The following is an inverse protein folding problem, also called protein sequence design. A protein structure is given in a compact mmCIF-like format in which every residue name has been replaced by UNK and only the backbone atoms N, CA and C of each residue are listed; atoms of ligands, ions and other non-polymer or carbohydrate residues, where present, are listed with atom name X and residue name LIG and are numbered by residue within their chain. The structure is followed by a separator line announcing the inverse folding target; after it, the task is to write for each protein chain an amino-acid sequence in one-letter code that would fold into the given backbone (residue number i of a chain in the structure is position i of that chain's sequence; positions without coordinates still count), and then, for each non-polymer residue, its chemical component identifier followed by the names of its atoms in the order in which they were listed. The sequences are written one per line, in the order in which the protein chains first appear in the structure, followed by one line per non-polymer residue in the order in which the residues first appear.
data_IF_760955475835
#
_entry.id   IF_760955475835
#
_cell.length_a   1.000
_cell.length_b   1.000
_cell.length_c   1.000
_cell.angle_alpha   90.00
_cell.angle_beta   90.00
_cell.angle_gamma   90.00
#
_symmetry.space_group_name_H-M   'P 1'
#
loop_
_entity.id
_entity.type
_entity.pdbx_description
1 polymer ?
#
# COMPACT_ATOMS: atom_id res chain seq x y z
N UNK A 1 11.59 25.25 1.24
CA UNK A 1 10.58 23.82 0.65
C UNK A 1 11.60 22.75 0.84
N UNK A 2 10.80 21.99 1.36
CA UNK A 2 11.88 20.60 1.02
C UNK A 2 11.14 19.72 -0.34
N UNK A 3 12.65 20.04 -1.13
CA UNK A 3 11.68 19.97 -2.40
C UNK A 3 11.94 18.24 -2.87
N UNK A 4 10.87 17.63 -2.90
CA UNK A 4 11.09 15.83 -2.99
C UNK A 4 10.95 15.92 -4.25
N UNK A 5 12.08 14.97 -5.28
CA UNK A 5 12.26 14.59 -6.22
C UNK A 5 10.62 14.38 -7.36
N UNK A 6 10.89 14.44 -8.09
CA UNK A 6 9.68 14.02 -9.28
C UNK A 6 8.96 11.95 -9.02
N UNK A 7 10.34 11.12 -8.99
CA UNK A 7 10.19 9.96 -8.86
C UNK A 7 9.66 9.65 -7.41
N UNK A 8 9.91 10.36 -6.11
CA UNK A 8 9.16 10.16 -5.32
C UNK A 8 7.86 10.81 -4.83
N UNK A 9 7.87 11.80 -5.65
CA UNK A 9 6.15 12.61 -5.82
C UNK A 9 5.25 11.58 -6.58
N UNK A 10 5.76 11.09 -7.40
CA UNK A 10 5.10 9.91 -8.21
C UNK A 10 4.57 8.77 -7.44
N UNK A 11 6.08 8.17 -6.97
CA UNK A 11 5.61 6.72 -5.96
C UNK A 11 4.80 7.21 -5.18
N UNK A 12 4.45 8.29 -4.96
CA UNK A 12 3.98 8.62 -3.02
C UNK A 12 1.76 8.68 -3.49
N UNK A 13 2.15 9.00 -5.00
CA UNK A 13 1.07 9.28 -6.06
C UNK A 13 0.18 7.92 -6.16
N UNK A 14 1.45 7.17 -6.60
CA UNK A 14 0.97 5.47 -6.67
C UNK A 14 0.41 4.70 -5.61
N UNK A 15 0.63 5.02 -4.37
CA UNK A 15 0.61 4.28 -3.44
C UNK A 15 -0.80 4.94 -2.43
N UNK A 16 -1.44 6.40 -3.43
CA UNK A 16 -2.53 7.05 -2.48
C UNK A 16 -1.59 7.98 -1.22
N UNK A 17 -0.66 8.31 -1.50
CA UNK A 17 -0.11 8.65 -0.39
C UNK A 17 0.26 10.21 -0.71
N UNK A 18 0.56 11.05 0.14
CA UNK A 18 0.98 12.54 0.28
C UNK A 18 2.08 12.64 1.32
N UNK A 19 2.45 13.49 1.09
CA UNK A 19 3.37 14.35 2.33
C UNK A 19 2.56 15.55 2.93
N UNK A 20 2.35 15.13 4.20
CA UNK A 20 1.81 16.76 4.65
C UNK A 20 2.87 17.33 5.85
N UNK A 21 3.09 18.57 5.44
CA UNK A 21 4.34 18.92 6.35
C UNK A 21 3.92 20.09 7.95
N UNK A 22 4.33 19.33 8.80
CA UNK A 22 4.10 20.91 10.08
C UNK A 22 5.37 21.06 9.84
N UNK A 23 5.15 22.33 10.54
CA UNK A 23 6.54 23.49 11.16
C UNK A 23 6.10 23.93 12.37
N UNK A 24 6.82 23.85 13.45
CA UNK A 24 6.95 24.73 14.76
C UNK A 24 8.24 25.18 14.52
N UNK A 25 8.16 26.48 15.73
CA UNK A 25 9.69 26.69 16.12
C UNK A 25 10.84 25.98 16.48
N UNK A 26 10.22 24.26 17.17
CA UNK A 26 10.98 23.67 17.59
C UNK A 26 11.67 22.47 16.61
N UNK A 27 10.38 22.28 15.21
CA UNK A 27 11.02 20.94 14.54
C UNK A 27 9.94 21.34 13.27
N UNK A 28 10.84 20.73 12.01
CA UNK A 28 9.96 20.52 10.96
C UNK A 28 9.49 19.22 10.98
N UNK A 29 8.30 18.89 10.87
CA UNK A 29 8.15 17.39 10.32
C UNK A 29 7.76 16.72 9.26
N UNK A 30 7.60 16.21 8.57
CA UNK A 30 7.48 15.39 7.12
C UNK A 30 6.45 14.51 7.39
N UNK A 31 5.34 14.52 7.72
CA UNK A 31 4.21 13.29 7.81
C UNK A 31 4.22 12.75 6.38
N UNK A 32 4.28 11.15 6.22
CA UNK A 32 4.10 10.23 4.94
C UNK A 32 2.22 9.83 5.20
N UNK A 33 1.59 10.55 4.53
CA UNK A 33 -0.03 10.13 4.57
C UNK A 33 -0.37 9.44 3.54
N UNK A 34 -1.61 8.47 4.25
CA UNK A 34 -2.53 7.92 3.50
C UNK A 34 -3.90 8.35 3.18
N UNK A 35 -3.61 8.60 1.91
CA UNK A 35 -5.45 9.49 1.50
C UNK A 35 -6.31 8.40 1.45
N UNK A 36 -7.00 8.82 2.91
CA UNK A 36 -8.58 7.63 3.37
C UNK A 36 -9.32 8.79 3.32
N UNK A 37 -9.50 9.89 2.38
CA UNK A 37 -10.67 10.57 2.54
C UNK A 37 -10.70 11.62 4.07
N UNK A 38 -9.99 11.75 4.40
CA UNK A 38 -10.19 12.41 6.05
C UNK A 38 -9.44 13.78 5.96
N UNK A 39 -9.44 15.07 6.42
CA UNK A 39 -8.42 15.92 6.46
C UNK A 39 -7.09 16.05 6.87
N UNK A 40 -6.10 15.62 6.19
CA UNK A 40 -4.76 15.40 6.76
C UNK A 40 -4.27 14.00 6.37
N UNK A 41 -5.08 13.15 6.30
CA UNK A 41 -5.09 11.61 6.24
C UNK A 41 -4.52 10.91 7.22
N UNK A 42 -3.90 9.77 6.94
CA UNK A 42 -3.90 9.00 7.78
C UNK A 42 -1.76 8.51 8.11
N UNK A 43 -1.52 8.78 9.45
CA UNK A 43 -0.29 9.15 9.04
C UNK A 43 0.48 7.31 8.73
N UNK A 44 1.39 6.82 7.98
CA UNK A 44 1.75 5.87 8.22
C UNK A 44 3.27 5.93 8.28
N UNK A 45 4.09 7.02 8.56
CA UNK A 45 4.87 7.02 8.90
C UNK A 45 5.50 8.91 8.87
N UNK A 46 6.91 9.15 9.49
CA UNK A 46 7.08 10.56 9.40
C UNK A 46 8.92 10.18 9.32
N UNK A 47 8.91 12.05 9.09
CA UNK A 47 10.77 11.94 8.96
C UNK A 47 11.03 13.52 9.47
N UNK A 48 12.10 13.64 10.30
CA UNK A 48 12.70 14.23 11.43
C UNK A 48 13.80 14.90 10.69
N UNK A 49 14.47 16.16 11.12
CA UNK A 49 15.51 16.19 10.54
C UNK A 49 16.47 16.56 12.00
N UNK A 50 17.42 16.10 12.22
CA UNK A 50 18.84 16.36 13.08
C UNK A 50 18.89 17.65 13.26
N UNK A 51 19.81 17.89 14.16
CA UNK A 51 20.88 19.15 14.23
C UNK A 51 21.72 19.23 14.04
N UNK A 52 22.29 18.22 12.84
CA UNK A 52 23.36 18.07 12.24
C UNK A 52 23.48 17.75 10.97
N UNK A 53 21.93 17.93 10.33
CA UNK A 53 21.82 18.28 8.57
C UNK A 53 21.35 16.80 8.55
N UNK A 54 20.98 16.08 8.81
CA UNK A 54 20.75 14.36 8.26
C UNK A 54 19.26 14.27 9.39
N UNK A 55 18.86 13.37 8.88
CA UNK A 55 17.26 12.98 9.10
C UNK A 55 17.35 11.52 9.59
N UNK A 56 16.14 11.50 10.72
CA UNK A 56 15.67 9.95 10.99
C UNK A 56 14.30 10.45 10.25
N UNK A 57 13.58 8.90 10.21
CA UNK A 57 12.66 7.63 9.56
C UNK A 57 12.16 7.27 10.63
N UNK A 58 11.06 7.01 10.60
CA UNK A 58 10.18 6.55 12.05
C UNK A 58 8.89 6.13 10.74
N UNK A 59 8.41 5.04 10.99
CA UNK A 59 7.04 3.93 10.14
C UNK A 59 6.84 3.02 11.15
N UNK A 60 5.11 2.80 10.50
CA UNK A 60 4.54 2.40 11.46
C UNK A 60 5.19 0.76 10.75
N UNK A 61 5.79 0.45 11.61
CA UNK A 61 6.70 -0.85 10.73
C UNK A 61 5.99 -2.56 11.20
N UNK A 62 5.03 -2.28 12.13
CA UNK A 62 4.37 -3.47 12.59
C UNK A 62 2.76 -3.39 12.44
N UNK A 63 2.28 -4.77 11.79
CA UNK A 63 0.78 -4.83 11.51
C UNK A 63 0.23 -4.75 13.30
N UNK A 64 -0.89 -4.26 13.59
CA UNK A 64 -2.06 -3.82 14.62
C UNK A 64 -1.29 -2.83 15.48
N UNK A 65 0.01 -2.50 15.70
CA UNK A 65 0.02 -0.79 16.08
C UNK A 65 0.04 -0.22 15.67
N UNK A 66 -1.42 0.59 15.53
CA UNK A 66 -2.26 1.15 15.00
C UNK A 66 -1.59 3.12 15.50
N UNK A 67 -1.03 2.75 16.48
CA UNK A 67 -0.46 4.71 17.03
C UNK A 67 1.13 4.60 17.20
N UNK A 68 1.95 3.40 16.91
CA UNK A 68 3.06 3.77 17.17
C UNK A 68 3.87 3.42 15.89
N UNK A 69 5.12 4.62 15.73
CA UNK A 69 6.06 3.99 14.66
C UNK A 69 7.37 3.89 15.03
N UNK A 70 7.88 3.09 14.53
CA UNK A 70 9.32 2.43 15.53
C UNK A 70 10.70 3.67 14.63
N UNK A 71 11.78 4.09 14.61
CA UNK A 71 12.63 4.61 14.24
C UNK A 71 13.09 3.24 12.88
N UNK A 72 13.38 3.03 12.21
CA UNK A 72 13.74 2.82 11.02
C UNK A 72 14.73 2.88 10.10
N UNK A 73 15.67 4.06 10.45
CA UNK A 73 16.78 4.32 9.46
C UNK A 73 17.05 5.92 10.32
N UNK A 74 18.23 6.10 10.20
CA UNK A 74 18.87 7.43 11.01
C UNK A 74 20.16 7.56 10.16
N UNK A 75 20.41 9.09 10.35
CA UNK A 75 21.96 9.80 9.50
C UNK A 75 21.67 9.79 7.93
N UNK A 76 20.14 9.90 7.64
CA UNK A 76 20.38 10.14 5.54
C UNK A 76 20.13 11.30 5.90
N UNK A 77 21.31 11.66 4.70
CA UNK A 77 21.56 12.89 3.95
C UNK A 77 20.49 13.41 3.35
N UNK A 78 19.34 13.10 3.18
CA UNK A 78 17.92 14.16 2.26
C UNK A 78 16.91 13.41 3.08
N UNK A 79 15.51 14.00 2.85
CA UNK A 79 14.69 14.18 3.11
C UNK A 79 13.90 13.02 2.30
N UNK A 80 14.14 12.94 0.81
CA UNK A 80 13.81 12.02 -0.05
C UNK A 80 14.41 10.47 0.27
N UNK A 81 15.61 10.47 0.88
CA UNK A 81 16.09 8.83 1.34
C UNK A 81 15.55 8.33 2.81
N UNK A 82 14.86 9.68 3.37
CA UNK A 82 14.18 9.18 4.59
C UNK A 82 12.91 8.97 4.18
N UNK A 83 12.45 10.13 3.31
CA UNK A 83 11.08 9.29 3.04
C UNK A 83 11.08 7.60 2.30
N UNK A 84 11.84 7.69 1.61
CA UNK A 84 11.85 6.25 0.74
C UNK A 84 12.14 5.39 2.03
N UNK A 85 12.72 5.32 2.79
CA UNK A 85 13.15 4.43 3.81
C UNK A 85 11.69 4.64 5.13
N UNK A 86 11.17 5.23 4.87
CA UNK A 86 9.39 4.83 5.82
C UNK A 86 8.71 4.27 4.47
N UNK A 87 8.72 4.19 3.60
CA UNK A 87 7.72 3.28 2.58
C UNK A 87 8.42 2.34 2.28
N UNK A 88 9.64 1.85 2.09
CA UNK A 88 10.57 0.53 2.53
C UNK A 88 10.00 0.10 3.59
N UNK A 89 9.97 0.40 4.97
CA UNK A 89 9.20 -0.26 6.05
C UNK A 89 7.49 -0.08 6.33
N UNK A 90 7.28 0.96 5.85
CA UNK A 90 5.67 1.17 6.53
C UNK A 90 4.72 -0.23 5.97
N UNK A 91 3.86 -0.51 6.86
CA UNK A 91 2.72 -1.38 6.95
C UNK A 91 1.71 -0.60 7.37
N UNK A 92 1.01 -0.57 6.14
CA UNK A 92 -0.70 -0.03 6.61
C UNK A 92 -1.42 -0.68 5.54
N UNK A 93 -1.29 -1.83 5.26
CA UNK A 93 -2.51 -2.48 4.39
C UNK A 93 -3.66 -2.69 5.20
N UNK A 94 -3.51 -2.77 6.48
CA UNK A 94 -4.76 -2.94 7.44
C UNK A 94 -5.85 -1.70 7.73
N UNK A 95 -5.11 -0.41 7.52
CA UNK A 95 -5.92 0.76 7.22
C UNK A 95 -6.33 0.48 5.79
N UNK A 96 -5.72 0.77 4.47
CA UNK A 96 -6.23 0.35 3.20
C UNK A 96 -7.52 -0.88 3.48
N UNK A 97 -7.33 -2.53 4.16
CA UNK A 97 -8.74 -3.06 4.31
C UNK A 97 -9.67 -1.84 4.84
N UNK A 98 -9.17 -1.78 5.90
CA UNK A 98 -10.70 -1.41 6.98
C UNK A 98 -11.34 -0.42 6.05
N UNK A 99 -10.46 0.59 5.05
CA UNK A 99 -11.42 1.51 4.00
C UNK A 99 -12.16 0.88 3.49
N UNK A 100 -11.47 0.02 2.61
CA UNK A 100 -12.28 -1.20 1.66
C UNK A 100 -13.18 -2.18 2.28
N UNK A 101 -13.11 -2.34 3.46
CA UNK A 101 -14.51 -2.45 4.15
C UNK A 101 -15.73 -1.97 4.44
N UNK A 102 -15.10 -0.77 5.18
CA UNK A 102 -16.14 0.03 5.03
C UNK A 102 -17.25 0.72 3.69
N UNK A 103 -16.12 0.33 2.78
CA UNK A 103 -16.63 1.22 1.44
C UNK A 103 -17.54 -0.24 1.01
N UNK A 104 -17.65 -1.35 1.36
CA UNK A 104 -18.58 -2.69 1.02
C UNK A 104 -17.97 -2.82 -0.77
N UNK A 105 -17.04 -2.65 -0.58
CA UNK A 105 -16.40 -3.02 -1.82
C UNK A 105 -15.91 -4.65 -2.09
N UNK A 106 -17.19 -5.21 -3.10
CA UNK A 106 -17.21 -6.77 -3.01
C UNK A 106 -15.98 -6.85 -4.10
N UNK A 107 -15.06 -5.94 -4.76
CA UNK A 107 -14.53 -6.19 -6.14
C UNK A 107 -13.35 -7.32 -6.22
N UNK A 108 -13.55 -8.14 -7.06
CA UNK A 108 -12.65 -9.51 -7.06
C UNK A 108 -11.73 -8.98 -8.25
N UNK A 109 -10.60 -9.49 -8.03
CA UNK A 109 -9.26 -9.25 -9.47
C UNK A 109 -8.97 -10.28 -9.70
N UNK A 110 -8.53 -10.67 -10.91
CA UNK A 110 -7.50 -12.09 -11.04
C UNK A 110 -5.84 -11.73 -11.87
N UNK A 111 -5.40 -12.76 -11.28
CA UNK A 111 -3.80 -12.57 -12.29
C UNK A 111 -3.50 -13.89 -12.62
N UNK A 112 -3.15 -13.70 -13.98
CA UNK A 112 -2.06 -14.75 -14.73
C UNK A 112 -0.75 -15.03 -13.95
N UNK A 113 -0.17 -15.96 -12.98
CA UNK A 113 0.94 -16.36 -12.16
C UNK A 113 1.89 -17.58 -12.69
N UNK A 114 3.17 -16.85 -12.83
CA UNK A 114 3.59 -18.67 -12.63
C UNK A 114 3.76 -19.45 -11.14
N UNK A 115 3.46 -20.45 -11.07
CA UNK A 115 3.17 -21.61 -10.27
C UNK A 115 3.76 -20.91 -9.30
N UNK A 116 5.72 -20.67 -8.59
CA UNK A 116 6.44 -20.08 -7.99
C UNK A 116 5.75 -19.13 -7.49
N UNK A 117 4.90 -17.79 -8.16
CA UNK A 117 4.33 -17.07 -7.53
C UNK A 117 3.25 -16.58 -6.90
N UNK A 118 2.41 -17.78 -7.36
CA UNK A 118 1.06 -17.85 -6.42
C UNK A 118 1.71 -19.22 -5.00
N UNK A 119 2.49 -20.18 -5.31
CA UNK A 119 2.66 -20.85 -3.55
C UNK A 119 2.91 -19.63 -2.89
N UNK A 120 4.08 -18.17 -3.36
CA UNK A 120 4.18 -17.71 -2.21
C UNK A 120 3.17 -16.56 -1.69
N UNK A 121 2.23 -16.28 -2.72
CA UNK A 121 1.50 -15.74 -2.50
C UNK A 121 0.45 -16.10 -1.60
N UNK A 122 -0.19 -17.48 -1.52
CA UNK A 122 -0.88 -17.99 -1.05
C UNK A 122 -0.14 -18.37 0.45
N UNK A 123 1.10 -18.36 0.47
CA UNK A 123 1.67 -18.63 1.58
C UNK A 123 1.77 -17.30 2.67
N UNK A 124 0.95 -16.19 2.22
CA UNK A 124 1.46 -14.94 3.09
C UNK A 124 0.35 -15.15 4.32
N UNK A 125 1.09 -14.83 5.63
CA UNK A 125 -0.14 -14.55 6.94
C UNK A 125 -1.05 -13.83 6.74
N UNK A 126 -1.63 -13.74 6.20
CA UNK A 126 -2.70 -12.87 5.62
C UNK A 126 -2.55 -12.51 4.28
N UNK A 127 -3.31 -11.48 3.96
CA UNK A 127 -5.03 -11.63 3.97
C UNK A 127 -5.93 -12.58 3.55
N UNK A 128 -7.09 -12.56 4.14
CA UNK A 128 -7.96 -13.90 3.75
C UNK A 128 -8.56 -13.20 1.94
N UNK A 129 -8.77 -14.14 1.19
CA UNK A 129 -9.02 -13.70 -0.01
C UNK A 129 -8.20 -13.94 -1.09
N UNK A 130 -7.03 -14.48 -0.85
CA UNK A 130 -6.55 -14.71 -1.82
C UNK A 130 -6.55 -16.37 -2.37
N UNK A 131 -7.49 -16.37 -3.58
CA UNK A 131 -7.74 -18.24 -3.74
C UNK A 131 -7.27 -18.29 -5.03
N UNK A 132 -6.74 -19.48 -5.19
CA UNK A 132 -6.18 -20.50 -6.06
C UNK A 132 -7.37 -20.61 -7.40
N UNK A 133 -7.31 -20.14 -8.28
CA UNK A 133 -8.21 -20.59 -9.03
C UNK A 133 -8.01 -21.81 -10.36
N UNK A 134 -6.56 -22.46 -10.38
CA UNK A 134 -6.11 -23.41 -10.88
C UNK A 134 -4.92 -23.04 -12.11
N UNK A 135 -4.66 -23.49 -13.37
CA UNK A 135 -4.29 -23.04 -14.40
C UNK A 135 -3.03 -22.10 -14.28
N UNK A 136 -2.41 -22.00 -12.99
CA UNK A 136 -1.53 -20.60 -12.89
C UNK A 136 -2.07 -19.35 -12.93
N UNK A 137 -3.49 -19.52 -12.36
CA UNK A 137 -4.12 -18.29 -12.17
C UNK A 137 -4.19 -18.16 -10.17
N UNK A 138 -4.80 -16.84 -10.15
CA UNK A 138 -4.96 -16.31 -8.43
C UNK A 138 -6.37 -15.54 -8.43
N UNK A 139 -7.05 -15.38 -7.53
CA UNK A 139 -8.43 -14.68 -7.23
C UNK A 139 -8.13 -13.72 -6.51
N UNK A 140 -8.01 -12.08 -6.01
CA UNK A 140 -7.79 -11.76 -5.22
C UNK A 140 -8.90 -10.79 -4.90
N UNK A 141 -9.37 -10.55 -3.42
CA UNK A 141 -10.60 -9.95 -2.89
C UNK A 141 -10.15 -8.23 -3.12
N UNK A 142 -10.95 -7.55 -3.00
CA UNK A 142 -10.11 -5.71 -2.90
C UNK A 142 -9.73 -5.47 -1.44
N UNK A 143 -10.04 -6.18 -0.24
CA UNK A 143 -9.10 -6.49 0.77
C UNK A 143 -7.76 -6.89 0.99
N UNK A 144 -7.39 -8.18 -0.17
CA UNK A 144 -6.24 -8.65 -0.82
C UNK A 144 -5.70 -7.68 -0.78
N UNK A 145 -5.90 -7.11 -2.23
CA UNK A 145 -5.27 -6.11 -2.76
C UNK A 145 -4.87 -4.97 -2.57
N UNK A 146 -5.57 -4.47 -1.55
CA UNK A 146 -5.58 -3.36 -0.72
C UNK A 146 -4.24 -3.01 0.49
N UNK A 147 -4.36 -5.29 0.74
CA UNK A 147 -3.49 -5.54 2.31
C UNK A 147 -2.09 -5.39 0.78
N UNK A 148 -1.82 -5.83 -0.19
CA UNK A 148 -0.91 -5.80 -0.99
C UNK A 148 -0.36 -4.63 -1.62
N UNK A 149 -0.60 -3.45 -1.59
CA UNK A 149 -0.74 -2.21 -1.83
C UNK A 149 0.08 -1.28 -0.53
N UNK A 150 -0.55 -1.95 0.21
CA UNK A 150 0.01 -1.73 1.91
C UNK A 150 1.23 -2.02 3.13
N UNK A 151 2.08 -2.94 1.87
CA UNK A 151 3.32 -3.99 1.88
C UNK A 151 4.25 -3.52 1.53
N UNK A 152 5.67 -3.12 2.62
CA UNK A 152 6.73 -2.98 2.33
C UNK A 152 7.46 -3.31 1.26
N UNK A 153 8.44 -2.37 0.30
CA UNK A 153 8.80 -2.69 -1.16
C UNK A 153 9.41 -3.64 -0.91
N UNK A 154 10.58 -3.49 -0.03
CA UNK A 154 11.60 -4.98 -0.18
C UNK A 154 11.01 -6.73 0.74
N UNK A 155 9.78 -6.46 0.68
CA UNK A 155 8.92 -7.74 0.82
C UNK A 155 8.64 -8.42 -0.51
N UNK A 156 9.12 -7.47 -1.59
CA UNK A 156 9.29 -8.32 -3.04
C UNK A 156 7.92 -8.41 -3.36
N UNK A 157 6.77 -8.12 -2.55
CA UNK A 157 5.63 -8.48 -3.46
C UNK A 157 4.46 -7.40 -3.15
N UNK A 158 4.02 -6.64 -3.80
CA UNK A 158 3.02 -5.31 -3.86
C UNK A 158 1.97 -5.35 -5.18
N UNK A 159 1.13 -4.76 -5.10
CA UNK A 159 0.46 -4.02 -5.81
C UNK A 159 0.96 -2.58 -6.07
N UNK A 160 0.42 -2.19 -6.88
CA UNK A 160 0.66 -0.71 -7.75
C UNK A 160 -0.69 0.02 -7.79
N UNK A 161 -0.67 1.14 -8.49
CA UNK A 161 -2.24 1.84 -8.54
C UNK A 161 -2.39 1.84 -10.40
N UNK A 162 -1.67 1.48 -10.79
CA UNK A 162 -2.41 0.09 -12.81
C UNK A 162 -2.65 -1.21 -12.05
N UNK A 163 -3.30 -1.43 -11.06
CA UNK A 163 -3.75 -2.73 -10.99
C UNK A 163 -2.44 -3.95 -11.45
N UNK A 164 -1.36 -3.44 -11.07
CA UNK A 164 -0.23 -4.59 -11.40
C UNK A 164 0.19 -5.26 -10.15
N UNK A 165 0.20 -6.51 -10.31
CA UNK A 165 0.83 -7.42 -8.89
C UNK A 165 2.41 -7.59 -9.52
N UNK A 166 3.06 -7.13 -8.19
CA UNK A 166 4.71 -7.70 -8.52
C UNK A 166 5.48 -8.23 -7.60
N UNK A 167 5.20 -9.79 -7.97
CA UNK A 167 5.67 -10.90 -7.06
C UNK A 167 7.23 -10.83 -7.69
N UNK A 168 8.35 -10.69 -6.67
CA UNK A 168 9.44 -10.88 -6.72
C UNK A 168 10.16 -9.56 -8.23
N UNK A 169 9.65 -8.79 -8.08
CA UNK A 169 10.24 -7.82 -9.74
C UNK A 169 9.30 -8.17 -10.91
N UNK A 170 9.03 -9.15 -11.27
CA UNK A 170 8.18 -9.62 -11.88
C UNK A 170 6.96 -8.70 -11.95
N UNK A 171 5.84 -8.09 -13.58
CA UNK A 171 4.79 -7.45 -13.34
C UNK A 171 4.00 -8.14 -14.09
N UNK A 172 2.44 -8.38 -13.15
CA UNK A 172 1.41 -8.95 -14.18
C UNK A 172 0.22 -8.30 -13.70
N UNK A 173 -0.50 -8.42 -14.95
CA UNK A 173 -1.81 -7.19 -14.91
C UNK A 173 -3.03 -8.36 -13.98
N UNK A 174 -3.47 -7.39 -13.46
CA UNK A 174 -4.53 -7.56 -12.57
C UNK A 174 -5.99 -7.31 -13.12
N UNK A 175 -6.86 -8.50 -13.45
CA UNK A 175 -8.17 -7.74 -13.83
C UNK A 175 -9.08 -8.18 -13.27
N UNK A 176 -9.88 -6.89 -12.97
CA UNK A 176 -11.03 -6.78 -11.92
C UNK A 176 -11.98 -7.46 -13.14
N UNK A 177 -12.43 -8.37 -12.33
CA UNK A 177 -13.87 -9.28 -12.33
C UNK A 177 -15.11 -8.37 -12.29
N UNK A 178 -15.84 -8.25 -13.37
CA UNK A 178 -17.04 -7.52 -13.30
C UNK A 178 -18.15 -8.47 -12.26
N UNK A 179 -18.98 -7.46 -11.57
CA UNK A 179 -19.79 -7.67 -10.86
C UNK A 179 -20.56 -8.75 -11.68
N UNK A 180 -20.61 -10.09 -11.06
CA UNK A 180 -21.77 -10.65 -12.20
C UNK A 180 -23.21 -9.95 -12.16
N UNK A 181 -23.61 -9.21 -12.86
CA UNK A 181 -24.96 -8.93 -12.96
C UNK A 181 -25.91 -10.00 -12.08
N UNK A 182 -26.42 -9.40 -11.03
CA UNK A 182 -27.46 -10.07 -9.85
C UNK A 182 -28.89 -10.36 -11.19
N UNK A 183 -28.79 -11.96 -11.71
CA UNK A 183 -29.63 -12.46 -12.83
C UNK A 183 -30.31 -12.81 -11.52
N UNK A 184 -31.79 -11.60 -11.74
CA UNK A 184 -33.11 -11.94 -11.14
C UNK A 184 -33.47 -13.78 -11.31
N UNK A 185 -34.14 -14.20 -10.52
CA UNK A 185 -34.25 -15.15 -9.96
C UNK A 185 -35.64 -16.00 -11.11
N UNK A 186 -35.30 -14.88 -12.38
CA UNK A 186 -36.67 -15.46 -13.34
C UNK A 186 -35.49 -15.13 -14.39
N UNK A 187 -34.53 -14.86 -14.94
CA UNK A 187 -33.41 -14.54 -15.92
C UNK A 187 -33.79 -14.33 -16.63
N UNK A 188 -34.11 -12.75 -16.80
CA UNK A 188 -34.37 -11.69 -18.01
C UNK A 188 -33.61 -10.30 -17.71
N UNK A 189 -33.08 -9.78 -18.82
CA UNK A 189 -32.08 -9.18 -19.30
C UNK A 189 -33.48 -7.91 -19.25
N UNK A 190 -32.95 -6.85 -18.69
CA UNK A 190 -34.17 -5.40 -19.11
C UNK A 190 -32.73 -4.75 -19.80
N UNK A 191 -33.43 -4.91 -20.98
CA UNK A 191 -33.08 -3.87 -21.85
C UNK A 191 -32.81 -2.25 -21.84
#
# INVERSE_FOLDING_TARGET
MTVVDRALAELLNQRGLFLAQERSDAAEILYVCLADGLPGGYPVGYVIPSRTGTWYAYARSRPGRIFACDLVDSGLFSADSAVRAVLDNAYFGDVLRALELTAGSHTTYTAGLPRRHITRLTALAGPEGITRLGTGRVRLTAAAVAFLRGLPERLGCRVDHEDRLWPAGASFPLTREARPERQDARGRLAG
#
